data_IF_283028590245
#
_entry.id   IF_283028590245
#
_cell.length_a   1.000
_cell.length_b   1.000
_cell.length_c   1.000
_cell.angle_alpha   90.00
_cell.angle_beta   90.00
_cell.angle_gamma   90.00
#
_symmetry.space_group_name_H-M   'P 1'
#
loop_
_entity.id
_entity.type
_entity.pdbx_description
1 polymer ?
#
# COMPACT_ATOMS: atom_id res chain seq x y z
N UNK A 1 4.47 -8.62 4.97
CA UNK A 1 2.91 -8.25 5.16
C UNK A 1 2.50 -9.36 3.96
N UNK A 2 1.88 -10.60 3.90
CA UNK A 2 1.29 -10.56 2.75
C UNK A 2 -0.23 -10.34 2.96
N UNK A 3 -1.08 -10.01 1.76
CA UNK A 3 -2.11 -9.08 1.19
C UNK A 3 -2.87 -10.91 1.45
N UNK A 4 -4.26 -10.61 1.98
CA UNK A 4 -4.94 -11.58 2.11
C UNK A 4 -6.51 -11.51 1.21
N UNK A 5 -6.11 -12.00 0.05
CA UNK A 5 -7.31 -12.02 -0.85
C UNK A 5 -8.53 -12.29 -0.85
N UNK A 6 -8.86 -13.25 0.41
CA UNK A 6 -9.76 -13.61 0.78
C UNK A 6 -10.53 -12.22 1.68
N UNK A 7 -10.02 -11.24 1.74
CA UNK A 7 -10.41 -10.08 2.43
C UNK A 7 -11.56 -9.76 1.99
N UNK A 8 -13.01 -9.44 2.34
CA UNK A 8 -14.27 -9.27 1.94
C UNK A 8 -14.11 -7.79 0.89
N UNK A 9 -12.93 -7.00 1.38
CA UNK A 9 -13.05 -5.66 0.89
C UNK A 9 -12.41 -5.82 -0.98
N UNK A 10 -11.32 -6.84 -1.35
CA UNK A 10 -10.91 -7.56 -2.04
C UNK A 10 -11.92 -8.46 -2.96
N UNK A 11 -12.41 -9.70 -2.34
CA UNK A 11 -12.99 -10.56 -2.85
C UNK A 11 -14.88 -9.98 -3.74
N UNK A 12 -15.11 -8.69 -3.11
CA UNK A 12 -16.16 -8.04 -3.26
C UNK A 12 -16.31 -6.82 -3.72
N UNK A 13 -15.23 -6.76 -4.08
CA UNK A 13 -14.66 -5.58 -5.20
C UNK A 13 -15.60 -5.40 -6.53
N UNK A 14 -15.94 -4.33 -6.80
CA UNK A 14 -17.05 -4.38 -8.38
C UNK A 14 -17.05 -3.09 -8.80
N UNK A 15 -16.88 -2.99 -9.95
CA UNK A 15 -17.16 -1.77 -10.79
C UNK A 15 -18.41 -1.10 -10.42
N UNK A 16 -18.33 0.28 -9.65
CA UNK A 16 -19.25 1.29 -9.29
C UNK A 16 -19.40 1.19 -7.64
N UNK A 17 -18.38 0.54 -7.03
CA UNK A 17 -18.65 0.82 -5.61
C UNK A 17 -17.13 1.13 -4.76
N UNK A 18 -17.55 1.93 -4.44
CA UNK A 18 -16.42 2.66 -3.59
C UNK A 18 -15.61 1.55 -2.81
N UNK A 19 -14.00 1.91 -3.80
CA UNK A 19 -13.21 0.98 -2.53
C UNK A 19 -12.81 1.56 -1.49
N UNK A 20 -12.53 0.31 -0.36
CA UNK A 20 -12.69 1.21 1.03
C UNK A 20 -10.81 0.49 1.21
N UNK A 21 -10.06 1.94 0.41
CA UNK A 21 -8.57 1.29 0.51
C UNK A 21 -7.86 1.50 2.23
N UNK A 22 -8.73 2.13 2.86
CA UNK A 22 -7.70 2.54 4.43
C UNK A 22 -8.11 1.28 5.36
N UNK A 23 -9.41 0.91 5.14
CA UNK A 23 -9.67 -0.25 5.79
C UNK A 23 -9.13 -1.56 5.74
N UNK A 24 -8.76 -1.39 4.17
CA UNK A 24 -7.92 -2.63 3.74
C UNK A 24 -6.39 -2.48 4.78
N UNK A 25 -5.97 -1.24 4.11
CA UNK A 25 -4.78 -0.97 5.06
C UNK A 25 -4.60 -0.82 6.20
N UNK A 26 -5.66 -0.74 6.95
CA UNK A 26 -5.59 -1.14 8.15
C UNK A 26 -5.35 -2.42 8.59
N UNK A 27 -6.72 -3.27 7.63
CA UNK A 27 -6.32 -5.05 8.14
C UNK A 27 -5.21 -5.54 7.68
N UNK A 28 -4.12 -5.25 6.73
CA UNK A 28 -2.96 -5.56 6.66
C UNK A 28 -2.05 -5.28 7.00
N UNK A 29 -2.23 -4.38 8.13
CA UNK A 29 -1.19 -3.98 9.25
C UNK A 29 -1.57 -3.91 10.32
N UNK A 30 -2.10 -4.29 10.65
CA UNK A 30 -3.06 -5.07 12.08
C UNK A 30 -1.66 -5.68 13.07
N UNK A 31 -1.07 -6.65 12.82
CA UNK A 31 0.14 -7.13 13.68
C UNK A 31 0.57 -6.27 14.15
N UNK A 32 0.84 -4.82 13.59
CA UNK A 32 1.47 -3.61 13.95
C UNK A 32 1.10 -2.61 15.03
N UNK A 33 -0.23 -2.66 14.69
CA UNK A 33 -1.39 -1.80 15.64
C UNK A 33 -2.11 -2.62 16.56
N UNK A 34 -1.77 -3.87 16.83
CA UNK A 34 -1.84 -5.03 18.08
C UNK A 34 -0.61 -4.60 18.63
N UNK A 35 0.77 -4.39 18.26
CA UNK A 35 2.11 -4.21 18.84
C UNK A 35 1.74 -2.71 19.85
N UNK A 36 1.11 -1.65 19.56
CA UNK A 36 0.81 -0.66 19.72
C UNK A 36 0.51 -0.32 21.13
N UNK A 37 -0.35 -1.28 20.99
CA UNK A 37 -1.72 -0.93 22.55
C UNK A 37 -2.46 -2.55 22.70
N UNK A 38 -2.17 -3.18 21.97
CA UNK A 38 -3.07 -4.71 22.51
C UNK A 38 -4.44 -4.53 22.38
N UNK A 39 -4.55 -3.58 21.39
CA UNK A 39 -6.31 -3.09 20.55
C UNK A 39 -6.28 -2.77 19.84
N UNK A 40 -7.65 -3.72 18.71
CA UNK A 40 -8.12 -3.26 17.59
C UNK A 40 -8.49 -1.71 17.35
N UNK A 41 -7.91 -1.24 16.31
CA UNK A 41 -7.77 0.25 15.81
C UNK A 41 -9.32 0.96 15.51
N UNK A 42 -10.22 0.03 15.32
CA UNK A 42 -11.84 0.84 15.45
C UNK A 42 -12.05 0.68 17.25
N UNK A 43 -11.46 0.42 17.88
CA UNK A 43 -11.42 0.49 19.64
C UNK A 43 -10.83 1.63 19.64
N UNK A 44 -10.07 2.36 19.71
CA UNK A 44 -9.42 3.65 19.80
C UNK A 44 -10.08 4.54 19.73
N UNK A 45 -10.26 5.82 20.48
CA UNK A 45 -10.28 6.73 20.08
C UNK A 45 -9.70 7.47 18.49
N UNK A 46 -10.45 8.55 17.70
CA UNK A 46 -9.36 9.09 16.59
C UNK A 46 -8.13 9.53 16.90
N UNK A 47 -8.23 10.35 18.01
CA UNK A 47 -6.60 10.96 18.33
C UNK A 47 -5.62 9.32 18.37
N UNK A 48 -6.00 8.41 19.38
CA UNK A 48 -5.07 7.20 19.71
C UNK A 48 -4.75 6.27 18.32
N UNK A 49 -5.99 6.22 17.39
CA UNK A 49 -5.52 5.65 16.25
C UNK A 49 -4.63 6.35 15.50
N UNK A 50 -5.16 7.33 15.26
CA UNK A 50 -3.67 8.52 14.48
C UNK A 50 -2.43 8.52 15.10
N UNK A 51 -2.22 8.27 16.79
CA UNK A 51 -0.72 8.05 17.02
C UNK A 51 -0.45 6.84 16.49
N UNK A 52 -0.93 5.61 16.80
CA UNK A 52 -0.61 4.77 16.37
C UNK A 52 -0.34 4.52 14.72
N UNK A 53 -1.27 4.99 14.13
CA UNK A 53 -1.15 4.95 13.23
C UNK A 53 0.34 5.85 12.32
N UNK A 54 0.49 7.03 13.20
CA UNK A 54 1.75 7.63 12.71
C UNK A 54 2.75 6.99 13.08
N UNK A 55 2.93 5.73 14.03
CA UNK A 55 4.06 5.21 14.43
C UNK A 55 4.66 4.16 13.56
N UNK A 56 3.35 3.72 12.92
CA UNK A 56 3.36 2.76 11.86
C UNK A 56 4.08 3.38 10.54
N UNK A 57 3.70 3.98 10.45
CA UNK A 57 4.32 5.51 8.67
C UNK A 57 6.03 5.70 9.18
N UNK A 58 6.34 6.38 10.54
CA UNK A 58 7.58 6.65 10.47
C UNK A 58 8.12 5.54 10.74
N UNK A 59 7.94 4.30 10.79
CA UNK A 59 8.57 2.88 10.22
C UNK A 59 8.77 2.59 8.82
N UNK A 60 7.47 2.91 7.91
CA UNK A 60 7.62 2.78 6.60
C UNK A 60 8.47 3.41 5.81
N UNK A 61 9.04 2.70 4.60
CA UNK A 61 9.61 2.64 3.40
C UNK A 61 8.73 2.76 2.09
N UNK A 62 8.90 3.54 1.40
CA UNK A 62 8.46 3.39 -0.28
C UNK A 62 9.92 3.20 -0.89
N UNK A 63 10.18 2.27 -1.51
CA UNK A 63 11.27 2.22 -2.71
C UNK A 63 12.53 2.22 -2.14
N UNK A 64 12.10 2.10 -0.52
CA UNK A 64 13.65 2.38 0.63
C UNK A 64 14.30 3.28 0.82
N UNK A 65 13.12 4.28 1.02
CA UNK A 65 13.09 5.85 1.23
C UNK A 65 12.50 6.31 2.45
N UNK A 66 12.10 6.79 3.09
CA UNK A 66 11.36 6.91 4.47
C UNK A 66 10.09 7.27 4.01
N UNK A 67 8.51 6.88 3.60
CA UNK A 67 7.39 7.28 3.41
C UNK A 67 7.40 9.10 3.72
N UNK A 68 7.65 9.83 4.67
CA UNK A 68 7.89 11.21 4.62
C UNK A 68 8.43 12.01 4.13
N UNK A 69 9.79 11.29 3.70
CA UNK A 69 10.84 11.81 2.65
C UNK A 69 10.20 12.01 1.24
N UNK A 70 9.66 10.86 0.84
CA UNK A 70 9.06 10.59 -0.52
C UNK A 70 8.42 11.48 -0.64
N UNK A 71 6.97 11.75 0.34
CA UNK A 71 5.92 12.39 0.14
C UNK A 71 5.87 13.98 0.68
N UNK A 72 7.46 14.55 0.77
CA UNK A 72 7.15 15.32 1.14
C UNK A 72 6.85 16.70 1.04
N UNK A 73 6.33 16.70 -0.55
CA UNK A 73 6.01 17.49 -1.64
C UNK A 73 4.33 17.83 -0.89
N UNK A 74 3.57 16.75 -0.43
CA UNK A 74 2.42 16.70 -0.21
C UNK A 74 2.19 16.86 1.32
N UNK A 75 3.22 16.95 1.95
CA UNK A 75 2.93 16.98 3.17
C UNK A 75 3.04 18.21 3.80
N UNK A 76 3.79 19.10 2.80
CA UNK A 76 4.10 20.68 2.60
C UNK A 76 2.84 21.33 2.30
N UNK A 77 2.33 20.77 1.93
CA UNK A 77 1.21 21.28 0.82
C UNK A 77 -0.27 21.08 2.32
N UNK A 78 0.13 20.24 3.30
CA UNK A 78 -0.72 20.06 3.98
C UNK A 78 -0.61 20.93 5.42
N UNK A 79 0.15 21.66 5.40
CA UNK A 79 0.55 22.28 6.59
C UNK A 79 -0.09 23.37 7.76
N UNK A 80 -1.53 23.74 6.84
CA UNK A 80 -2.86 24.01 7.38
C UNK A 80 -3.42 23.00 7.65
N UNK A 81 -3.50 21.58 7.51
CA UNK A 81 -4.02 20.50 8.22
C UNK A 81 -4.07 20.35 9.46
N UNK A 82 -4.64 19.81 10.13
CA UNK A 82 -5.21 19.05 11.72
C UNK A 82 -3.97 18.13 11.67
N UNK A 83 -2.89 17.54 12.48
CA UNK A 83 -2.38 16.74 12.27
C UNK A 83 -3.11 14.75 12.01
N UNK A 84 -3.89 14.85 12.99
CA UNK A 84 -4.76 13.84 13.01
C UNK A 84 -5.21 13.55 11.49
N UNK A 85 -5.75 14.25 10.78
CA UNK A 85 -6.00 14.52 9.21
C UNK A 85 -4.82 14.27 8.19
N UNK A 86 -3.71 15.02 8.46
CA UNK A 86 -2.47 14.44 7.63
C UNK A 86 -2.67 12.67 7.57
N UNK A 87 -2.32 12.50 8.82
CA UNK A 87 -1.96 11.09 9.00
C UNK A 87 -2.87 10.05 7.85
N UNK A 88 -4.01 10.36 8.28
CA UNK A 88 -5.49 9.83 7.74
C UNK A 88 -5.04 10.07 5.84
N UNK A 89 -4.70 10.98 5.59
CA UNK A 89 -4.53 11.51 4.12
C UNK A 89 -3.71 10.71 3.81
N UNK A 90 -2.45 10.71 4.54
CA UNK A 90 -1.28 9.85 3.94
C UNK A 90 -1.55 8.25 3.97
N UNK A 91 -2.46 7.55 4.87
CA UNK A 91 -2.76 6.57 4.69
C UNK A 91 -3.41 5.87 3.68
N UNK A 92 -4.51 7.53 3.04
CA UNK A 92 -5.33 6.84 1.91
C UNK A 92 -4.32 7.43 0.86
N UNK A 93 -3.42 7.85 0.74
CA UNK A 93 -2.69 7.69 -0.58
C UNK A 93 -1.68 6.64 -0.62
N UNK A 94 -0.54 5.66 0.85
CA UNK A 94 -0.36 4.87 0.34
C UNK A 94 -1.28 3.57 -0.02
N UNK A 95 -2.25 3.71 0.76
CA UNK A 95 -2.87 2.69 0.50
C UNK A 95 -4.11 2.24 -1.20
N UNK A 96 -3.93 3.46 -1.77
CA UNK A 96 -4.16 3.46 -3.10
C UNK A 96 -3.01 3.36 -4.06
N UNK A 97 -2.27 3.58 -3.77
CA UNK A 97 -0.78 2.88 -4.16
C UNK A 97 -0.71 1.73 -4.21
N UNK A 98 -1.06 0.68 -2.99
CA UNK A 98 -0.62 -0.24 -2.42
C UNK A 98 -1.79 -1.01 -3.18
N UNK A 99 -2.98 -0.78 -2.91
CA UNK A 99 -4.03 -1.57 -3.34
C UNK A 99 -4.41 -1.45 -4.70
N UNK A 100 -3.82 -0.66 -5.56
CA UNK A 100 -4.40 -0.15 -6.84
C UNK A 100 -4.97 -0.79 -7.68
N UNK A 101 -4.23 -2.20 -7.60
CA UNK A 101 -4.56 -3.50 -8.50
C UNK A 101 -5.74 -4.10 -8.04
N UNK A 102 -6.34 -4.39 -7.04
CA UNK A 102 -7.51 -4.74 -6.48
C UNK A 102 -8.94 -3.95 -6.80
N UNK A 103 -8.44 -2.24 -7.32
CA UNK A 103 -10.09 -1.67 -7.62
C UNK A 103 -10.39 -1.85 -8.78
N UNK A 104 -11.22 -2.36 -9.05
CA UNK A 104 -12.07 -2.50 -10.57
C UNK A 104 -12.51 -1.34 -11.17
N UNK A 105 -12.63 -0.18 -10.11
CA UNK A 105 -12.88 1.41 -10.43
C UNK A 105 -11.67 1.75 -11.77
N UNK A 106 -10.79 1.36 -11.22
CA UNK A 106 -9.39 2.04 -12.17
C UNK A 106 -8.96 0.99 -13.19
N UNK A 107 -9.63 0.06 -13.94
CA UNK A 107 -9.08 -1.04 -14.51
C UNK A 107 -9.63 0.06 -16.02
N UNK A 108 -8.78 0.01 -16.96
CA UNK A 108 -8.89 0.39 -18.39
C UNK A 108 -10.21 -0.53 -18.99
N UNK A 109 -10.48 -0.17 -20.68
CA UNK A 109 -11.61 -0.91 -21.38
C UNK A 109 -11.31 -2.01 -21.78
N UNK A 110 -9.79 -2.06 -21.16
CA UNK A 110 -9.02 -3.24 -21.89
C UNK A 110 -9.33 -4.46 -20.72
N UNK A 111 -9.34 -4.24 -19.81
CA UNK A 111 -8.87 -4.83 -18.59
C UNK A 111 -7.90 -4.58 -17.42
N UNK A 112 -6.86 -4.12 -17.92
CA UNK A 112 -5.80 -4.22 -17.14
C UNK A 112 -6.09 -3.08 -15.70
N UNK A 113 -5.78 -3.27 -14.42
CA UNK A 113 -5.77 -2.91 -13.46
C UNK A 113 -4.46 -1.79 -13.55
N UNK A 114 -4.76 -0.55 -12.94
CA UNK A 114 -3.41 0.33 -12.45
C UNK A 114 -2.68 -0.40 -11.74
N UNK A 115 -1.49 0.23 -12.30
CA UNK A 115 0.05 -0.15 -11.46
C UNK A 115 0.52 1.33 -11.08
N UNK A 116 1.62 1.21 -10.12
CA UNK A 116 2.42 2.87 -9.60
C UNK A 116 3.74 1.65 -9.28
N UNK A 117 5.06 2.42 -9.58
CA UNK A 117 6.03 2.54 -9.74
C UNK A 117 6.41 2.41 -7.78
N UNK A 118 5.76 1.91 -7.02
CA UNK A 118 6.24 2.06 -5.66
C UNK A 118 5.53 0.97 -5.19
N UNK A 119 6.68 0.70 -4.13
CA UNK A 119 6.76 -1.02 -3.31
C UNK A 119 6.58 -0.51 -1.57
N UNK A 120 6.10 -0.75 -0.96
CA UNK A 120 6.08 -0.52 0.52
C UNK A 120 6.53 -1.19 1.65
N UNK A 121 7.40 -0.76 2.43
CA UNK A 121 7.31 -2.10 3.56
C UNK A 121 7.16 -1.24 4.97
N UNK A 122 6.95 -1.96 6.14
CA UNK A 122 7.53 -1.83 7.51
C UNK A 122 9.10 -2.15 7.90
N UNK A 123 9.76 -1.29 7.90
CA UNK A 123 10.72 -1.53 8.46
C UNK A 123 11.23 -1.30 9.81
N UNK A 124 11.44 -2.98 10.65
CA UNK A 124 11.10 -3.07 11.82
C UNK A 124 13.56 -3.22 12.28
N UNK A 125 13.68 -2.69 12.41
CA UNK A 125 15.27 -2.38 12.82
C UNK A 125 16.38 -3.43 11.59
N UNK A 126 15.86 -2.73 10.47
CA UNK A 126 16.82 -3.24 9.48
C UNK A 126 16.17 -4.49 8.42
N UNK A 127 15.22 -5.47 9.09
CA UNK A 127 14.06 -6.01 8.81
C UNK A 127 12.90 -4.97 8.05
N UNK A 128 13.02 -5.32 6.57
CA UNK A 128 11.78 -5.24 5.88
C UNK A 128 10.92 -5.93 5.55
N UNK A 129 9.91 -5.80 5.79
CA UNK A 129 8.54 -6.29 5.78
C UNK A 129 7.52 -5.66 5.17
N UNK A 130 7.54 -6.46 3.63
CA UNK A 130 6.55 -5.78 2.29
C UNK A 130 5.61 -5.91 2.27
N UNK A 131 4.94 -5.42 1.80
CA UNK A 131 3.52 -5.21 1.41
C UNK A 131 3.16 -6.25 0.07
N UNK A 132 2.86 -7.57 0.03
CA UNK A 132 3.50 -8.95 -0.90
C UNK A 132 2.47 -9.41 -1.35
N UNK A 133 2.47 -10.20 -2.85
CA UNK A 133 1.06 -11.40 -3.12
C UNK A 133 2.14 -12.34 -3.77
N UNK A 134 1.72 -13.68 -3.00
CA UNK A 134 2.01 -14.90 -3.47
C UNK A 134 0.43 -15.84 -3.85
N UNK A 135 -0.40 -15.67 -4.35
CA UNK A 135 -1.43 -16.09 -4.81
C UNK A 135 -1.68 -16.59 -6.10
N UNK A 136 -1.82 -18.04 -6.35
CA UNK A 136 -1.61 -18.38 -7.30
C UNK A 136 -2.89 -19.33 -7.14
N UNK A 137 -3.54 -19.35 -8.22
CA UNK A 137 -5.22 -19.98 -8.92
C UNK A 137 -4.19 -21.11 -10.11
N UNK A 138 -5.19 -22.39 -9.43
CA UNK A 138 -4.97 -23.20 -10.72
C UNK A 138 -5.32 -23.06 -12.06
N UNK A 139 -4.36 -23.85 -12.70
CA UNK A 139 -4.17 -23.22 -14.07
C UNK A 139 -4.01 -24.96 -15.06
N UNK A 140 -4.74 -26.07 -14.66
CA UNK A 140 -5.23 -26.95 -15.49
C UNK A 140 -4.97 -28.14 -14.29
N UNK A 141 -4.97 -29.59 -14.56
CA UNK A 141 -4.95 -30.57 -13.77
C UNK A 141 -4.08 -30.80 -12.59
N UNK A 142 -2.56 -30.15 -12.67
CA UNK A 142 -1.31 -30.12 -11.92
C UNK A 142 -0.51 -29.06 -12.25
N UNK A 143 -1.34 -27.91 -12.88
CA UNK A 143 -0.59 -26.74 -12.76
C UNK A 143 -1.07 -25.44 -12.08
N UNK A 144 -0.40 -24.87 -11.48
CA UNK A 144 -0.63 -23.51 -10.49
C UNK A 144 -0.08 -22.20 -11.30
N UNK A 145 -1.03 -21.58 -11.66
CA UNK A 145 0.10 -19.98 -12.31
C UNK A 145 -0.26 -19.07 -11.40
N UNK A 146 0.39 -17.96 -11.24
CA UNK A 146 0.45 -16.72 -10.12
C UNK A 146 -0.62 -16.14 -11.18
N UNK A 147 -1.13 -15.12 -9.94
CA UNK A 147 -2.42 -14.04 -10.50
C UNK A 147 -1.63 -13.33 -11.16
N UNK A 148 -2.30 -12.44 -12.05
CA UNK A 148 -1.79 -11.14 -12.22
C UNK A 148 -1.23 -9.53 -11.61
N UNK A 149 -2.27 -9.89 -10.23
CA UNK A 149 -1.35 -9.27 -9.09
C UNK A 149 -0.58 -9.28 -8.43
N UNK A 150 -0.18 -10.74 -8.27
CA UNK A 150 1.00 -11.58 -7.73
C UNK A 150 2.30 -11.26 -9.00
N UNK A 151 1.84 -11.67 -9.66
CA UNK A 151 3.25 -11.53 -10.33
C UNK A 151 3.32 -9.82 -10.77
N UNK A 152 2.35 -8.81 -10.14
CA UNK A 152 2.71 -7.38 -10.29
C UNK A 152 3.40 -7.20 -8.63
N UNK A 153 2.85 -7.67 -8.30
CA UNK A 153 3.87 -7.59 -6.41
C UNK A 153 5.48 -8.13 -6.75
N UNK A 154 5.16 -9.06 -7.77
CA UNK A 154 6.86 -9.59 -7.72
C UNK A 154 7.83 -9.09 -9.03
N UNK A 155 6.86 -8.25 -9.73
CA UNK A 155 7.88 -7.54 -10.71
C UNK A 155 8.46 -6.37 -9.50
N UNK A 156 7.59 -5.15 -8.71
CA UNK A 156 7.78 -4.59 -7.64
C UNK A 156 9.23 -5.01 -6.96
N UNK A 157 9.01 -6.00 -6.63
CA UNK A 157 10.14 -6.43 -5.63
C UNK A 157 11.67 -6.94 -6.37
N UNK A 158 11.44 -7.53 -7.26
CA UNK A 158 12.86 -7.49 -8.37
C UNK A 158 12.77 -6.04 -8.81
N UNK A 159 12.55 -4.91 -9.48
CA UNK A 159 13.04 -4.10 -9.59
C UNK A 159 13.33 -3.05 -8.50
N UNK A 160 12.65 -3.28 -6.77
CA UNK A 160 13.49 -2.90 -5.95
C UNK A 160 14.73 -3.30 -5.80
N UNK A 161 14.87 -4.74 -5.80
CA UNK A 161 15.93 -5.56 -5.85
C UNK A 161 17.18 -5.13 -6.68
N UNK A 162 16.85 -4.45 -7.79
CA UNK A 162 17.81 -3.89 -9.00
C UNK A 162 17.97 -2.53 -8.88
N UNK A 163 17.36 -2.01 -7.41
CA UNK A 163 17.51 -0.21 -7.46
C UNK A 163 16.97 0.44 -8.82
N UNK A 164 15.49 0.45 -9.60
CA UNK A 164 15.00 0.68 -10.22
C UNK A 164 13.96 1.18 -10.15
N UNK A 165 13.66 1.05 -8.87
CA UNK A 165 12.11 1.96 -8.56
C UNK A 165 12.27 3.72 -8.09
N UNK A 166 11.66 4.64 -8.67
CA UNK A 166 12.00 5.78 -8.41
C UNK A 166 12.06 6.12 -6.71
N UNK A 167 12.92 6.55 -6.62
CA UNK A 167 13.45 7.33 -5.14
C UNK A 167 12.70 8.43 -4.38
N UNK A 168 12.37 9.08 -5.81
CA UNK A 168 11.33 10.63 -5.20
C UNK A 168 10.38 11.08 -6.50
N UNK A 169 9.31 11.45 -6.00
CA UNK A 169 8.35 12.07 -7.41
C UNK A 169 8.93 13.14 -8.54
N UNK A 170 9.87 13.04 -8.32
CA UNK A 170 11.03 13.75 -9.47
C UNK A 170 11.48 12.57 -10.03
N UNK A 171 12.09 11.97 -9.73
CA UNK A 171 12.96 10.92 -10.33
C UNK A 171 11.72 9.80 -10.92
N UNK A 172 10.46 9.61 -10.16
CA UNK A 172 9.18 8.59 -11.18
C UNK A 172 8.61 9.76 -12.08
N UNK A 173 8.82 11.35 -12.38
CA UNK A 173 8.84 11.97 -13.72
C UNK A 173 9.92 11.93 -14.51
N UNK A 174 10.59 11.85 -13.98
CA UNK A 174 11.90 11.72 -15.38
C UNK A 174 12.19 9.96 -15.58
N UNK A 175 11.83 9.17 -14.91
CA UNK A 175 11.73 7.72 -15.66
C UNK A 175 10.49 7.51 -16.38
N UNK A 176 9.34 7.76 -15.82
CA UNK A 176 8.20 7.53 -16.79
C UNK A 176 7.17 8.52 -17.11
N UNK A 177 7.71 9.83 -17.08
CA UNK A 177 6.93 10.38 -17.55
C UNK A 177 6.11 11.39 -16.77
N UNK A 178 5.23 12.44 -16.64
CA UNK A 178 4.26 12.85 -16.37
C UNK A 178 2.76 12.04 -16.59
N UNK A 179 2.47 11.40 -15.32
CA UNK A 179 0.95 10.68 -15.44
C UNK A 179 -0.32 11.92 -15.55
#
# INVERSE_FOLDING_TARGET
MNINTDNPIIKYSDVGKNFPYDKLFYATVNDYILEYKNARLDKLTDHDASVCLARIIRRMEVNGVPVQQYFKEELDAWTDVPNYTRVLRLCDLMARDIFCCFDKNRYDDAGNFARVNRFYCVNTDGKKDFFTLDEKVKSGLFKKKRTPESEYFMDLQKRYDAGLLPKSKEDERRLYGEE
#
